data_IF_685980913494
#
_entry.id   IF_685980913494
#
_cell.length_a   1.000
_cell.length_b   1.000
_cell.length_c   1.000
_cell.angle_alpha   90.00
_cell.angle_beta   90.00
_cell.angle_gamma   90.00
#
_symmetry.space_group_name_H-M   'P 1'
#
loop_
_entity.id
_entity.type
_entity.pdbx_description
1 polymer ?
#
# COMPACT_ATOMS: atom_id res chain seq x y z
N UNK A 1 -5.74 -15.57 -11.09
CA UNK A 1 -5.23 -15.10 -9.99
C UNK A 1 -6.84 -14.17 -9.27
N UNK A 2 -6.99 -14.96 -7.97
CA UNK A 2 -7.89 -14.37 -7.03
C UNK A 2 -7.17 -13.11 -6.59
N UNK A 3 -7.94 -11.70 -6.61
CA UNK A 3 -7.38 -10.41 -6.05
C UNK A 3 -6.69 -10.46 -5.03
N UNK A 4 -5.63 -9.79 -4.17
CA UNK A 4 -4.98 -9.17 -2.86
C UNK A 4 -4.92 -8.00 -2.25
N UNK A 5 -5.41 -7.79 -1.40
CA UNK A 5 -5.10 -6.53 -1.38
C UNK A 5 -3.77 -6.20 -0.16
N UNK A 6 -2.80 -5.63 -1.44
CA UNK A 6 -1.53 -4.94 -0.51
C UNK A 6 -1.33 -4.68 0.85
N UNK A 7 0.08 -5.29 1.26
CA UNK A 7 0.43 -4.56 2.38
C UNK A 7 1.40 -3.57 2.08
N UNK A 8 0.74 -2.43 2.46
CA UNK A 8 1.27 -0.56 2.50
C UNK A 8 1.85 -0.58 4.00
N UNK A 9 3.37 -0.33 3.60
CA UNK A 9 3.79 -0.03 5.25
C UNK A 9 4.46 1.33 4.91
N UNK A 10 3.76 2.74 5.18
CA UNK A 10 4.07 3.91 5.42
C UNK A 10 5.50 4.82 6.28
N UNK A 11 6.08 5.44 5.98
CA UNK A 11 7.00 5.91 6.32
C UNK A 11 6.85 7.38 6.76
N UNK A 12 6.38 7.72 7.41
CA UNK A 12 5.72 9.02 8.28
C UNK A 12 7.23 10.01 8.64
N UNK A 13 7.53 11.01 7.87
CA UNK A 13 8.34 11.82 8.12
C UNK A 13 8.34 12.89 8.82
N UNK A 14 9.55 13.00 9.55
CA UNK A 14 9.20 14.16 11.13
C UNK A 14 8.98 15.77 9.96
N UNK A 15 7.71 16.27 10.56
CA UNK A 15 7.61 17.79 10.72
C UNK A 15 7.91 18.70 11.70
N UNK A 16 8.48 20.26 11.14
CA UNK A 16 8.57 21.05 12.55
C UNK A 16 7.73 21.50 13.47
N UNK A 17 6.31 20.54 13.27
CA UNK A 17 5.14 20.77 14.73
C UNK A 17 5.47 19.63 15.17
N UNK A 18 6.65 18.60 15.57
CA UNK A 18 6.66 17.62 16.35
C UNK A 18 5.24 16.02 15.83
N UNK A 19 4.26 16.69 15.33
CA UNK A 19 2.83 16.01 15.56
C UNK A 19 3.28 14.96 14.46
N UNK A 20 3.18 13.68 14.42
CA UNK A 20 2.73 12.91 13.41
C UNK A 20 1.50 12.70 12.53
N UNK A 21 1.51 13.80 11.82
CA UNK A 21 0.55 13.93 10.90
C UNK A 21 0.72 13.40 9.34
N UNK A 22 0.20 11.95 9.44
CA UNK A 22 0.50 11.61 7.94
C UNK A 22 -0.03 12.25 6.71
N UNK A 23 0.83 12.55 6.08
CA UNK A 23 0.76 13.16 4.97
C UNK A 23 1.15 12.55 3.45
N UNK A 24 -0.14 11.83 2.30
CA UNK A 24 0.22 11.18 1.45
C UNK A 24 1.25 11.81 0.50
N UNK A 25 1.50 13.03 0.42
CA UNK A 25 2.49 14.10 -0.71
C UNK A 25 3.68 13.56 0.03
N UNK A 26 3.69 13.41 1.06
CA UNK A 26 5.57 13.79 1.17
C UNK A 26 5.96 12.39 2.44
N UNK A 27 4.72 11.55 2.57
CA UNK A 27 5.11 9.98 3.26
C UNK A 27 5.74 9.26 1.85
N UNK A 28 7.05 8.57 2.61
CA UNK A 28 7.63 7.19 1.52
C UNK A 28 6.38 6.12 1.98
N UNK A 29 6.39 5.09 0.76
CA UNK A 29 5.43 4.11 0.97
C UNK A 29 5.92 2.83 0.11
N UNK A 30 6.58 2.13 1.26
CA UNK A 30 6.53 0.31 0.67
C UNK A 30 5.37 -0.45 0.49
N UNK A 31 4.78 -0.74 -0.67
CA UNK A 31 3.79 -1.29 -1.02
C UNK A 31 4.05 -3.37 -1.28
N UNK A 32 3.54 -4.17 -0.99
CA UNK A 32 4.08 -5.19 -1.39
C UNK A 32 2.48 -6.48 -1.49
N UNK A 33 2.34 -6.36 -2.94
CA UNK A 33 1.87 -7.52 -3.70
C UNK A 33 1.74 -8.39 -3.87
N UNK A 34 0.86 -9.57 -3.49
CA UNK A 34 1.28 -11.09 -4.04
C UNK A 34 1.08 -11.17 -5.41
N UNK A 35 1.80 -12.00 -6.17
CA UNK A 35 1.89 -12.18 -7.55
C UNK A 35 1.31 -13.49 -7.67
N UNK A 36 2.00 -14.42 -6.72
CA UNK A 36 1.62 -15.81 -6.92
C UNK A 36 1.83 -16.19 -5.63
N UNK A 37 2.47 -17.73 -5.66
CA UNK A 37 2.84 -18.35 -4.40
C UNK A 37 4.78 -17.94 -4.38
N UNK A 38 5.07 -17.80 -2.88
CA UNK A 38 6.44 -17.16 -3.18
C UNK A 38 7.19 -16.09 -3.64
N UNK A 39 6.12 -15.73 -4.61
CA UNK A 39 6.40 -14.21 -5.39
C UNK A 39 5.56 -13.01 -5.20
N UNK A 40 6.39 -12.52 -4.88
CA UNK A 40 5.97 -10.49 -4.42
C UNK A 40 6.52 -9.82 -5.29
N UNK A 41 5.73 -8.63 -5.85
CA UNK A 41 6.04 -6.99 -6.17
C UNK A 41 6.27 -6.52 -4.71
N UNK A 42 7.34 -6.19 -4.56
CA UNK A 42 7.56 -4.96 -4.19
C UNK A 42 7.96 -3.58 -4.33
N UNK A 43 7.44 -2.46 -4.16
CA UNK A 43 7.35 -0.93 -4.75
C UNK A 43 7.57 -0.05 -3.78
N UNK A 44 8.66 0.50 -3.69
CA UNK A 44 9.21 1.28 -2.84
C UNK A 44 8.96 3.04 -3.61
N UNK A 45 8.20 3.70 -3.12
CA UNK A 45 7.76 5.31 -3.63
C UNK A 45 8.59 6.59 -2.69
N UNK A 46 9.50 6.87 -2.98
CA UNK A 46 9.97 7.84 -2.25
C UNK A 46 8.93 9.53 -2.58
N UNK A 47 8.96 10.46 -1.98
CA UNK A 47 8.21 11.49 -1.90
C UNK A 47 9.30 12.28 -1.78
N UNK A 48 10.06 12.79 -2.65
CA UNK A 48 11.18 14.17 -2.08
C UNK A 48 10.51 15.40 -3.12
N UNK A 49 11.21 16.21 -2.92
CA UNK A 49 10.96 17.86 -3.40
C UNK A 49 10.99 17.54 -4.72
N UNK A 50 12.11 17.12 -5.17
CA UNK A 50 12.39 16.96 -6.79
C UNK A 50 11.25 16.11 -7.69
N UNK A 51 10.60 15.49 -6.79
CA UNK A 51 9.54 14.53 -7.25
C UNK A 51 9.69 13.24 -6.66
N UNK A 52 8.62 12.40 -7.42
CA UNK A 52 8.58 11.16 -7.03
C UNK A 52 9.37 10.18 -7.28
N UNK A 53 10.09 9.11 -6.86
CA UNK A 53 11.15 8.47 -6.89
C UNK A 53 10.44 6.86 -7.27
N UNK A 54 9.95 5.86 -7.86
CA UNK A 54 9.61 4.62 -7.45
C UNK A 54 10.97 3.51 -8.05
N UNK A 55 10.84 2.78 -6.74
CA UNK A 55 11.36 1.66 -7.34
C UNK A 55 10.45 0.01 -7.42
N UNK A 56 10.80 -0.70 -7.92
CA UNK A 56 9.94 -1.77 -8.35
C UNK A 56 11.03 -2.85 -8.16
N UNK A 57 11.10 -4.00 -7.44
CA UNK A 57 11.84 -5.01 -7.24
C UNK A 57 10.68 -6.22 -7.31
N UNK A 58 10.99 -7.08 -7.49
CA UNK A 58 10.67 -9.15 -7.12
C UNK A 58 10.75 -9.62 -6.51
N UNK A 59 10.30 -10.16 -5.44
CA UNK A 59 11.26 -11.00 -4.42
C UNK A 59 10.44 -12.02 -4.07
N UNK A 60 11.11 -13.07 -2.78
CA UNK A 60 10.39 -14.07 -1.96
C UNK A 60 10.39 -13.56 -1.29
N UNK A 61 9.51 -14.30 -0.37
CA UNK A 61 9.08 -14.22 1.01
C UNK A 61 9.97 -14.46 2.24
N UNK A 62 11.57 -15.21 2.24
CA UNK A 62 12.44 -15.06 2.48
C UNK A 62 13.15 -13.48 2.14
N UNK A 63 13.39 -13.46 0.93
CA UNK A 63 14.06 -11.87 0.32
C UNK A 63 13.56 -10.98 1.11
N UNK A 64 12.25 -10.77 1.30
CA UNK A 64 11.39 -9.39 1.95
C UNK A 64 11.34 -9.19 3.49
N UNK A 65 11.88 -10.51 4.09
CA UNK A 65 11.88 -10.53 5.35
C UNK A 65 13.60 -9.94 5.60
N UNK A 66 14.23 -10.21 4.89
CA UNK A 66 15.77 -9.95 4.73
C UNK A 66 15.72 -8.30 4.35
N UNK A 67 14.92 -7.91 3.62
CA UNK A 67 14.79 -7.12 2.97
C UNK A 67 14.40 -5.55 4.45
N UNK A 68 13.20 -6.34 4.88
CA UNK A 68 12.43 -5.56 5.50
C UNK A 68 12.92 -4.98 7.06
N UNK A 69 13.77 -6.35 7.46
CA UNK A 69 15.17 -6.52 8.84
C UNK A 69 15.83 -5.37 8.30
N UNK A 70 16.14 -5.18 7.23
CA UNK A 70 17.29 -3.85 6.90
C UNK A 70 16.86 -2.34 7.24
N UNK A 71 15.78 -2.38 6.46
CA UNK A 71 15.11 -1.09 6.32
C UNK A 71 14.78 -0.45 7.56
N UNK A 72 13.68 -1.48 8.34
CA UNK A 72 13.47 -1.06 9.88
C UNK A 72 14.77 -1.05 10.53
N UNK A 73 15.86 -1.69 11.01
CA UNK A 73 17.15 -1.40 11.00
C UNK A 73 17.75 -0.05 11.09
N UNK A 74 17.74 0.39 9.78
CA UNK A 74 18.06 1.13 9.07
C UNK A 74 17.37 2.91 9.94
N UNK A 75 16.44 2.61 9.37
CA UNK A 75 15.43 3.80 9.81
C UNK A 75 15.87 3.94 11.58
N UNK A 76 16.24 2.84 12.51
CA UNK A 76 16.43 2.75 13.25
C UNK A 76 17.71 3.62 13.93
N UNK A 77 18.54 3.84 12.73
CA UNK A 77 19.83 4.64 13.22
C UNK A 77 19.73 5.67 13.09
N UNK A 78 19.09 6.17 11.76
CA UNK A 78 19.20 7.49 11.34
C UNK A 78 17.74 8.34 12.06
N UNK A 79 18.03 8.86 12.92
CA UNK A 79 17.22 9.67 13.37
C UNK A 79 16.38 10.78 12.66
N UNK A 80 16.93 11.30 11.82
CA UNK A 80 16.32 12.09 11.09
C UNK A 80 16.17 11.21 9.26
N UNK A 81 15.19 11.46 8.36
CA UNK A 81 14.00 12.20 8.39
C UNK A 81 12.79 11.86 8.66
N UNK A 82 12.68 10.24 9.46
CA UNK A 82 11.15 9.75 9.63
C UNK A 82 10.95 9.72 11.24
N UNK A 83 9.43 9.84 11.85
CA UNK A 83 9.18 10.19 13.03
C UNK A 83 8.60 8.62 13.54
N UNK A 84 7.75 8.33 12.40
CA UNK A 84 7.40 7.05 12.62
C UNK A 84 6.79 6.08 11.74
N UNK A 85 6.49 4.71 11.81
CA UNK A 85 5.91 3.93 10.44
C UNK A 85 4.68 3.12 10.83
N UNK A 86 3.97 3.14 9.97
CA UNK A 86 2.44 3.09 9.79
C UNK A 86 2.39 1.92 8.66
N UNK A 87 2.09 0.59 9.53
CA UNK A 87 1.56 -1.19 8.40
C UNK A 87 0.38 -0.94 8.60
N UNK A 88 -0.34 -0.96 7.25
CA UNK A 88 -1.94 -1.09 6.61
C UNK A 88 -1.25 -2.68 6.40
N UNK A 89 -1.94 -3.98 6.84
CA UNK A 89 -1.93 -4.96 6.92
C UNK A 89 -3.50 -5.62 6.52
N UNK A 90 -3.68 -6.78 5.26
CA UNK A 90 -4.67 -7.00 5.77
C UNK A 90 -4.91 -7.79 6.50
N UNK A 91 -6.64 -7.65 7.03
CA UNK A 91 -7.17 -8.58 8.19
C UNK A 91 -6.57 -8.24 9.58
N UNK A 92 -5.80 -6.95 9.62
CA UNK A 92 -5.28 -6.72 10.99
C UNK A 92 -5.54 -5.41 11.10
N UNK A 93 -5.77 -4.83 12.73
CA UNK A 93 -5.43 -3.42 12.46
C UNK A 93 -4.53 -2.56 12.30
N UNK A 94 -5.01 -1.27 11.61
CA UNK A 94 -3.56 -0.55 11.58
C UNK A 94 -2.37 -0.37 12.53
N UNK A 95 -1.04 -0.37 13.04
CA UNK A 95 -0.31 -0.01 13.33
C UNK A 95 0.50 0.84 13.56
N UNK A 96 0.45 2.30 14.50
CA UNK A 96 1.41 3.31 14.00
C UNK A 96 2.49 3.01 15.34
N UNK A 97 3.71 3.30 15.11
CA UNK A 97 4.89 2.25 15.67
C UNK A 97 6.13 4.05 15.53
N UNK A 98 6.54 4.43 17.33
CA UNK A 98 7.67 5.25 16.63
C UNK A 98 8.46 4.99 16.40
N UNK A 99 9.67 5.29 15.13
CA UNK A 99 11.11 5.02 14.70
C UNK A 99 11.98 4.37 16.38
N UNK A 100 11.59 5.18 17.16
CA UNK A 100 12.53 5.24 18.45
C UNK A 100 12.00 4.03 19.12
N UNK A 101 10.52 3.27 19.14
CA UNK A 101 10.72 1.62 19.48
C UNK A 101 10.10 1.10 19.23
N UNK A 102 11.22 0.98 17.37
CA UNK A 102 10.85 0.20 15.86
C UNK A 102 11.17 -1.52 16.70
N UNK A 103 12.96 -1.01 16.90
CA UNK A 103 13.88 -2.08 17.09
C UNK A 103 13.34 -3.13 17.99
N UNK A 104 12.45 -2.82 18.82
CA UNK A 104 11.63 -3.25 20.80
C UNK A 104 10.48 -4.12 19.73
N UNK A 105 9.84 -3.24 18.70
CA UNK A 105 8.72 -3.97 18.23
C UNK A 105 8.77 -5.02 17.08
N UNK A 106 10.32 -4.95 16.47
CA UNK A 106 10.14 -5.60 15.08
C UNK A 106 10.18 -6.93 14.91
N UNK A 107 10.16 -7.83 15.98
CA UNK A 107 10.50 -9.26 15.79
C UNK A 107 8.74 -9.48 15.34
N UNK A 108 7.89 -8.85 16.46
CA UNK A 108 6.51 -8.57 16.44
C UNK A 108 5.59 -8.35 14.87
N UNK A 109 6.29 -7.35 14.34
CA UNK A 109 6.09 -6.97 13.33
C UNK A 109 6.40 -7.87 12.09
N UNK A 110 7.37 -8.40 12.28
CA UNK A 110 7.73 -9.45 11.09
C UNK A 110 7.32 -10.70 11.08
N UNK A 111 6.86 -10.94 12.54
CA UNK A 111 5.95 -11.93 12.60
C UNK A 111 4.85 -12.07 12.26
N UNK A 112 3.91 -10.58 11.93
CA UNK A 112 2.65 -10.36 11.31
C UNK A 112 2.88 -10.55 10.20
N UNK A 113 3.76 -9.75 9.25
CA UNK A 113 3.57 -9.67 8.15
C UNK A 113 4.08 -10.81 7.14
N UNK A 114 5.05 -11.51 7.81
CA UNK A 114 5.22 -13.45 7.51
C UNK A 114 4.04 -13.75 7.78
N UNK A 115 3.48 -14.26 8.89
CA UNK A 115 2.06 -14.89 8.93
C UNK A 115 1.11 -14.25 7.68
N UNK A 116 1.01 -13.14 7.32
CA UNK A 116 0.20 -12.52 6.11
C UNK A 116 0.75 -12.70 4.77
N UNK A 117 2.00 -13.09 4.23
CA UNK A 117 2.30 -13.30 3.41
C UNK A 117 2.11 -15.04 2.79
N UNK A 118 2.25 -16.07 4.30
CA UNK A 118 1.29 -17.55 4.11
C UNK A 118 -0.33 -17.71 4.12
N UNK A 119 -0.66 -16.46 4.89
CA UNK A 119 -2.31 -16.79 4.75
C UNK A 119 -3.19 -15.39 4.33
N UNK A 120 -2.68 -15.05 3.30
CA UNK A 120 -3.00 -13.65 2.44
C UNK A 120 -4.31 -14.06 2.26
N UNK A 121 -5.36 -12.83 2.82
CA UNK A 121 -6.41 -13.01 2.47
C UNK A 121 -6.93 -12.67 1.16
N UNK A 122 -7.46 -13.48 0.30
CA UNK A 122 -8.56 -13.49 -1.16
C UNK A 122 -9.45 -12.30 -1.13
N UNK A 123 -9.42 -11.42 -1.73
CA UNK A 123 -10.60 -10.66 -2.11
C UNK A 123 -11.36 -11.28 -2.76
N UNK A 124 -12.59 -11.90 -2.44
CA UNK A 124 -13.84 -12.19 -2.81
C UNK A 124 -14.44 -10.71 -3.54
N UNK A 125 -14.93 -11.03 -4.82
CA UNK A 125 -15.21 -9.91 -5.49
C UNK A 125 -16.86 -9.61 -5.03
N UNK A 126 -16.63 -8.58 -4.46
CA UNK A 126 -17.71 -7.56 -4.11
C UNK A 126 -18.41 -7.66 -5.80
N UNK A 127 -20.04 -7.55 -5.91
CA UNK A 127 -20.82 -7.80 -7.53
C UNK A 127 -20.47 -6.19 -8.03
N UNK A 128 -20.01 -6.91 -9.39
CA UNK A 128 -20.38 -5.70 -9.90
C UNK A 128 -21.15 -5.26 -10.39
N UNK A 129 -21.71 -4.10 -9.42
CA UNK A 129 -23.30 -3.23 -9.58
C UNK A 129 -23.22 -3.27 -11.39
N UNK A 130 -24.68 -3.41 -11.45
CA UNK A 130 -24.80 -3.26 -13.46
C UNK A 130 -24.78 -1.58 -13.52
N UNK A 131 -23.97 -1.76 -14.48
CA UNK A 131 -24.00 -0.07 -15.53
C UNK A 131 -25.14 0.33 -15.71
N UNK A 132 -25.47 1.05 -15.30
CA UNK A 132 -27.20 2.06 -15.28
C UNK A 132 -26.94 1.78 -17.07
N UNK A 133 -28.20 1.36 -18.10
CA UNK A 133 -28.38 1.33 -19.36
C UNK A 133 -28.51 2.50 -19.60
N UNK A 134 -27.72 3.25 -20.36
CA UNK A 134 -28.14 4.16 -21.27
C UNK A 134 -28.99 3.60 -21.77
N UNK A 135 -30.07 4.78 -21.90
CA UNK A 135 -31.32 4.81 -22.39
C UNK A 135 -31.02 5.58 -24.28
N UNK A 136 -31.12 4.78 -25.15
CA UNK A 136 -30.78 5.22 -26.26
C UNK A 136 -32.40 5.72 -26.38
N UNK A 137 -32.70 7.08 -26.63
CA UNK A 137 -33.92 7.81 -26.80
C UNK A 137 -33.60 7.74 -28.73
N UNK A 138 -34.31 6.53 -28.78
CA UNK A 138 -35.29 6.46 -30.10
C UNK A 138 -35.34 8.27 -30.45
N UNK A 139 -35.27 8.89 -31.63
CA UNK A 139 -35.60 10.33 -32.06
C UNK A 139 -36.32 9.86 -33.13
N UNK A 140 -37.63 9.69 -32.88
CA UNK A 140 -38.49 9.94 -34.40
C UNK A 140 -38.97 11.19 -34.83
N UNK A 141 -38.40 11.54 -36.03
CA UNK A 141 -39.05 12.57 -36.94
C UNK A 141 -40.15 12.30 -37.49
N UNK A 142 -41.50 12.63 -37.58
CA UNK A 142 -42.61 12.45 -38.64
C UNK A 142 -42.02 13.47 -39.29
N UNK A 143 -42.13 12.65 -41.02
CA UNK A 143 -41.95 13.50 -42.19
C UNK A 143 -43.64 13.99 -42.15
N UNK A 144 -43.68 15.11 -41.99
CA UNK A 144 -45.06 15.60 -42.79
C UNK A 144 -44.61 15.70 -44.43
N UNK A 145 -45.44 15.46 -45.20
CA UNK A 145 -45.99 15.37 -46.43
C UNK A 145 -46.49 16.78 -46.30
N UNK A 146 -46.47 17.69 -47.18
CA UNK A 146 -47.51 18.81 -47.80
C UNK A 146 -46.93 19.28 -49.01
N UNK A 147 -46.90 19.08 -49.87
CA UNK A 147 -47.74 19.92 -51.44
C UNK A 147 -46.38 20.40 -52.11
#
# INVERSE_FOLDING_TARGET
MPGHHPIDIRFIRRRSNDRAEANPQFDDILKIHKLGENNLRVTYVEQTEDGVMRDTTMMTYQKLVHYLLRVFWMLSIDEDPFQSVQLIIPAHPQILIGVSTLQTHLPVLLEIIVGTCWHWPVISRREMQPQPQSQSVIDTTPTEDFQ
#
